data_IF_379145113915
#
_entry.id   IF_379145113915
#
_cell.length_a   1.000
_cell.length_b   1.000
_cell.length_c   1.000
_cell.angle_alpha   90.00
_cell.angle_beta   90.00
_cell.angle_gamma   90.00
#
_symmetry.space_group_name_H-M   'P 1'
#
loop_
_entity.id
_entity.type
_entity.pdbx_description
1 polymer ?
#
# COMPACT_ATOMS: atom_id res chain seq x y z
N UNK A 1 -5.09 22.09 -2.90
CA UNK A 1 -4.12 21.22 -3.04
C UNK A 1 -4.57 20.48 -4.39
N UNK A 2 -3.72 20.09 -4.92
CA UNK A 2 -3.83 18.76 -5.35
C UNK A 2 -3.33 17.59 -4.95
N UNK A 3 -3.70 16.65 -4.67
CA UNK A 3 -3.21 15.73 -3.66
C UNK A 3 -2.69 14.35 -4.68
N UNK A 4 -1.81 14.14 -4.90
CA UNK A 4 -1.62 12.34 -4.97
C UNK A 4 -1.37 11.40 -3.84
N UNK A 5 -1.96 10.31 -4.19
CA UNK A 5 -2.33 9.31 -2.70
C UNK A 5 -2.48 7.53 -3.43
N UNK A 6 -1.27 7.25 -2.11
CA UNK A 6 -1.05 5.74 -2.51
C UNK A 6 -1.44 4.60 -1.53
N UNK A 7 -1.65 4.30 -1.04
CA UNK A 7 -1.81 2.84 -0.18
C UNK A 7 -1.07 1.60 -0.03
N UNK A 8 -0.63 1.18 1.00
CA UNK A 8 -0.03 -0.32 0.72
C UNK A 8 -0.83 -1.14 1.84
N UNK A 9 -1.51 -2.10 2.43
CA UNK A 9 -2.46 -3.42 2.30
C UNK A 9 -1.66 -4.21 2.51
N UNK A 10 -2.55 -4.87 3.50
CA UNK A 10 -2.30 -6.79 3.94
C UNK A 10 -2.89 -7.36 2.83
N UNK A 11 -3.55 -7.13 2.17
CA UNK A 11 -3.93 -7.68 0.94
C UNK A 11 -5.17 -6.90 0.02
N UNK A 12 -6.27 -7.90 -0.44
CA UNK A 12 -6.92 -6.89 -1.50
C UNK A 12 -8.48 -7.27 -1.24
N UNK A 13 -8.66 -8.21 -0.06
CA UNK A 13 -10.05 -8.40 0.65
C UNK A 13 -10.46 -7.89 1.51
N UNK A 14 -10.66 -6.43 1.11
CA UNK A 14 -11.14 -5.15 2.35
C UNK A 14 -12.65 -6.03 3.16
N UNK A 15 -13.40 -6.93 2.31
CA UNK A 15 -14.69 -7.30 2.84
C UNK A 15 -14.15 -8.65 3.95
N UNK A 16 -13.04 -9.32 4.21
CA UNK A 16 -12.38 -10.33 4.92
C UNK A 16 -11.38 -9.80 5.77
N UNK A 17 -11.74 -8.38 5.77
CA UNK A 17 -10.57 -7.89 7.08
C UNK A 17 -8.83 -7.16 6.87
N UNK A 18 -8.92 -7.25 5.04
CA UNK A 18 -7.45 -6.27 4.92
C UNK A 18 -7.96 -5.07 4.79
N UNK A 19 -7.15 -4.02 5.36
CA UNK A 19 -6.70 -2.97 5.70
C UNK A 19 -5.57 -2.19 5.25
N UNK A 20 -5.65 -1.11 4.69
CA UNK A 20 -4.29 -0.19 4.85
C UNK A 20 -3.20 -0.05 5.94
N UNK A 21 -1.98 -0.16 5.46
CA UNK A 21 -1.00 -0.36 7.24
C UNK A 21 -0.24 0.76 6.86
N UNK A 22 0.48 1.39 5.29
CA UNK A 22 0.56 2.53 5.08
C UNK A 22 -0.12 3.58 4.24
N UNK A 23 0.17 4.67 4.44
CA UNK A 23 -0.64 5.77 3.46
C UNK A 23 0.60 6.71 3.09
N UNK A 24 0.97 6.96 1.88
CA UNK A 24 1.88 8.00 1.18
C UNK A 24 0.90 9.15 0.59
N UNK A 25 1.06 10.18 0.59
CA UNK A 25 0.64 11.15 -0.36
C UNK A 25 1.66 12.47 -0.50
N UNK A 26 1.32 13.33 -1.51
CA UNK A 26 2.42 14.09 -1.90
C UNK A 26 1.05 15.61 -2.71
N UNK A 27 1.60 16.22 -2.09
CA UNK A 27 0.71 17.59 -2.67
C UNK A 27 1.61 18.67 -3.48
N UNK A 28 2.55 18.02 -4.23
CA UNK A 28 3.86 18.66 -5.04
C UNK A 28 4.90 19.48 -4.27
N UNK A 29 4.85 20.21 -2.51
CA UNK A 29 5.65 20.33 -2.05
C UNK A 29 5.80 19.95 -0.46
N UNK A 30 5.16 19.43 -0.31
CA UNK A 30 5.36 17.97 0.74
C UNK A 30 5.08 17.17 0.39
N UNK A 31 5.41 15.87 1.12
CA UNK A 31 5.38 14.72 0.93
C UNK A 31 4.45 14.10 2.37
N UNK A 32 3.95 13.45 2.61
CA UNK A 32 3.04 12.72 3.64
C UNK A 32 3.03 11.21 4.06
N UNK A 33 3.39 10.85 5.23
CA UNK A 33 3.81 9.79 5.08
C UNK A 33 3.39 8.92 6.91
N UNK A 34 2.08 8.43 7.01
CA UNK A 34 1.32 7.75 7.99
C UNK A 34 1.13 6.00 7.71
N UNK A 35 1.21 5.61 9.17
CA UNK A 35 1.64 4.10 9.34
C UNK A 35 0.76 3.53 10.44
N UNK A 36 0.23 2.51 9.71
CA UNK A 36 -0.74 1.85 11.18
C UNK A 36 0.07 0.67 11.61
N UNK A 37 -0.14 0.25 12.60
CA UNK A 37 0.74 -0.74 13.62
C UNK A 37 0.14 -1.87 12.87
N UNK A 38 1.01 -2.62 12.77
CA UNK A 38 0.29 -4.02 12.01
C UNK A 38 1.30 -5.11 13.06
N UNK A 39 0.07 -5.81 13.50
CA UNK A 39 0.08 -7.28 14.24
C UNK A 39 0.93 -8.15 12.97
N UNK A 40 2.61 -8.68 13.44
CA UNK A 40 3.22 -9.82 12.11
C UNK A 40 2.67 -10.93 12.11
N UNK A 41 1.87 -11.50 13.01
CA UNK A 41 0.96 -12.59 12.90
C UNK A 41 -0.34 -12.51 12.41
N UNK A 42 -0.95 -12.11 13.10
CA UNK A 42 -2.69 -11.87 12.61
C UNK A 42 -2.61 -10.91 10.99
N UNK A 43 -1.91 -10.34 11.07
CA UNK A 43 -1.90 -8.66 9.62
C UNK A 43 -2.89 -7.81 10.38
N UNK A 44 -3.49 -8.38 11.70
CA UNK A 44 -4.63 -6.73 11.90
C UNK A 44 -3.76 -5.54 12.12
N UNK A 45 -4.25 -4.97 11.63
CA UNK A 45 -3.74 -3.02 11.26
C UNK A 45 -4.51 -2.57 12.42
N UNK A 46 -3.70 -2.04 12.84
CA UNK A 46 -4.06 -0.53 14.39
C UNK A 46 -3.79 0.73 13.83
N UNK A 47 -4.52 2.04 13.28
CA UNK A 47 -4.28 2.85 13.63
C UNK A 47 -4.80 4.09 14.19
N UNK A 48 -3.99 5.01 15.02
CA UNK A 48 -4.13 5.29 16.16
C UNK A 48 -5.04 6.83 15.64
N UNK A 49 -5.96 7.74 16.47
CA UNK A 49 -7.54 8.00 15.84
C UNK A 49 -6.58 9.51 15.36
N UNK A 50 -5.76 9.87 16.24
CA UNK A 50 -4.78 11.40 15.94
C UNK A 50 -4.34 11.19 14.36
N UNK A 51 -3.23 9.88 14.27
CA UNK A 51 -2.81 9.58 12.68
C UNK A 51 -3.98 9.70 12.03
N UNK A 52 -5.56 9.00 12.08
CA UNK A 52 -6.25 9.32 11.18
C UNK A 52 -7.05 10.36 10.70
N UNK A 53 -7.49 10.96 12.06
CA UNK A 53 -7.64 12.55 12.30
C UNK A 53 -6.62 13.39 10.97
N UNK A 54 -5.59 13.18 11.23
CA UNK A 54 -4.53 14.18 10.33
C UNK A 54 -4.90 13.74 8.81
N UNK A 55 -5.25 12.58 8.85
CA UNK A 55 -5.11 12.11 7.14
C UNK A 55 -6.44 12.73 6.52
N UNK A 56 -7.47 12.81 7.54
CA UNK A 56 -8.75 13.33 7.22
C UNK A 56 -8.85 14.59 7.03
N UNK A 57 -7.79 15.46 7.84
CA UNK A 57 -7.91 16.70 7.48
C UNK A 57 -7.13 17.08 6.51
N UNK A 58 -6.16 16.54 5.94
CA UNK A 58 -4.93 16.67 4.94
C UNK A 58 -6.29 16.60 3.92
N UNK A 59 -6.64 15.48 3.96
CA UNK A 59 -8.21 14.64 2.44
C UNK A 59 -9.03 15.88 2.54
N UNK A 60 -9.47 16.46 3.53
CA UNK A 60 -10.73 17.52 3.26
C UNK A 60 -9.70 18.75 2.29
N UNK A 61 -8.52 18.81 2.38
CA UNK A 61 -8.14 20.54 2.01
C UNK A 61 -7.87 20.11 0.40
N UNK A 62 -7.30 18.42 -0.10
CA UNK A 62 -7.67 18.86 -1.65
C UNK A 62 -8.75 19.18 -2.19
N UNK A 63 -8.57 20.06 -3.12
CA UNK A 63 -9.13 20.07 -4.65
C UNK A 63 -9.41 19.32 -5.79
N UNK A 64 -8.52 18.02 -5.60
CA UNK A 64 -8.13 17.29 -6.38
C UNK A 64 -7.28 16.07 -6.13
N UNK A 65 -7.60 14.51 -6.13
CA UNK A 65 -7.25 13.60 -5.25
C UNK A 65 -6.70 13.02 -6.49
N UNK A 66 -5.38 13.07 -6.52
CA UNK A 66 -4.94 11.97 -7.84
C UNK A 66 -4.65 10.58 -7.42
N UNK A 67 -4.74 9.62 -8.20
CA UNK A 67 -4.56 7.82 -7.49
C UNK A 67 -4.28 7.16 -8.63
N UNK A 68 -3.48 5.77 -8.96
CA UNK A 68 -3.70 5.01 -9.75
C UNK A 68 -4.23 3.21 -9.47
N UNK A 69 -5.42 3.68 -10.12
CA UNK A 69 -6.72 2.46 -9.87
C UNK A 69 -7.36 3.20 -8.60
N UNK A 70 -7.67 4.23 -8.77
CA UNK A 70 -8.56 5.07 -7.71
C UNK A 70 -9.56 3.77 -6.79
N UNK A 71 -10.17 3.24 -7.48
CA UNK A 71 -11.23 2.37 -6.57
C UNK A 71 -10.49 1.51 -5.76
N UNK A 72 -9.29 1.07 -5.83
CA UNK A 72 -8.79 0.26 -4.95
C UNK A 72 -8.12 0.76 -3.38
N UNK A 73 -7.36 2.26 -3.60
CA UNK A 73 -7.32 3.06 -2.58
C UNK A 73 -8.35 3.73 -2.26
N UNK A 74 -9.56 3.98 -2.73
CA UNK A 74 -10.26 4.48 -1.71
C UNK A 74 -11.33 3.62 -1.13
N UNK A 75 -11.50 2.34 -1.34
CA UNK A 75 -11.78 1.15 -0.46
C UNK A 75 -10.82 0.81 0.72
N UNK A 76 -9.25 1.19 0.67
CA UNK A 76 -8.37 0.90 1.78
C UNK A 76 -8.68 1.97 2.19
N UNK A 77 -8.85 3.50 2.10
CA UNK A 77 -9.37 4.26 3.01
C UNK A 77 -10.50 4.07 3.93
N UNK A 78 -11.75 3.61 3.21
CA UNK A 78 -12.87 3.51 3.59
C UNK A 78 -12.86 2.47 5.00
N UNK A 79 -12.02 1.30 4.40
CA UNK A 79 -12.05 0.08 5.32
C UNK A 79 -11.46 0.96 6.53
N UNK A 80 -10.58 1.61 6.70
CA UNK A 80 -10.30 1.86 8.26
C UNK A 80 -11.02 3.34 8.60
N UNK A 81 -11.99 3.87 8.15
CA UNK A 81 -13.00 4.66 8.94
C UNK A 81 -13.13 6.48 8.11
N UNK A 82 -12.26 6.31 7.23
CA UNK A 82 -12.23 7.61 6.83
C UNK A 82 -13.63 7.75 5.43
N UNK A 83 -13.87 8.98 5.77
CA UNK A 83 -14.86 10.11 5.17
C UNK A 83 -14.13 10.36 3.44
N UNK A 84 -14.47 9.37 2.78
CA UNK A 84 -14.22 9.63 1.55
C UNK A 84 -15.50 9.93 0.36
N UNK A 85 -16.47 9.77 0.98
CA UNK A 85 -17.55 10.10 -0.05
C UNK A 85 -17.87 11.39 -0.77
N UNK A 86 -16.85 12.39 -0.10
CA UNK A 86 -16.82 14.30 -0.44
C UNK A 86 -15.70 13.98 -1.77
N UNK A 87 -15.02 12.72 -1.56
CA UNK A 87 -14.04 13.25 -2.35
C UNK A 87 -13.84 12.24 -3.50
N UNK A 88 -15.07 11.60 -4.40
CA UNK A 88 -15.11 10.97 -5.69
C UNK A 88 -15.59 12.06 -6.74
N UNK A 89 -16.13 13.07 -6.52
CA UNK A 89 -16.34 14.50 -7.27
C UNK A 89 -15.13 14.98 -7.72
N UNK A 90 -13.53 14.91 -7.05
CA UNK A 90 -12.56 15.45 -7.20
C UNK A 90 -11.12 14.14 -7.44
N UNK A 91 -11.57 12.96 -7.77
CA UNK A 91 -10.82 12.06 -7.98
C UNK A 91 -10.42 12.07 -9.74
N UNK A 92 -8.99 12.02 -10.06
CA UNK A 92 -8.26 11.66 -11.00
C UNK A 92 -7.49 10.61 -11.14
N UNK A 93 -7.95 9.55 -11.94
CA UNK A 93 -7.62 8.26 -11.89
C UNK A 93 -6.57 7.83 -13.29
N UNK A 94 -5.30 8.11 -12.95
CA UNK A 94 -4.23 7.49 -14.03
C UNK A 94 -4.27 6.38 -14.66
N UNK A 95 -4.90 5.29 -14.76
CA UNK A 95 -5.51 4.18 -14.67
C UNK A 95 -6.14 4.32 -15.48
N UNK A 96 -7.52 5.26 -15.48
CA UNK A 96 -8.01 5.23 -16.44
C UNK A 96 -7.69 6.15 -17.57
N UNK A 97 -7.35 7.17 -16.98
CA UNK A 97 -6.38 8.21 -18.17
C UNK A 97 -5.63 7.70 -19.06
N UNK A 98 -4.64 6.42 -18.64
CA UNK A 98 -3.84 6.07 -19.52
C UNK A 98 -4.65 4.98 -20.29
N UNK A 99 -5.79 4.35 -20.23
CA UNK A 99 -6.81 3.63 -21.03
C UNK A 99 -7.14 4.20 -22.43
N UNK A 100 -8.05 5.52 -21.88
CA UNK A 100 -8.22 6.83 -22.19
C UNK A 100 -7.09 7.64 -23.55
N UNK A 101 -6.39 7.01 -23.27
CA UNK A 101 -5.00 8.09 -23.89
C UNK A 101 -4.40 6.70 -25.09
N UNK A 102 -4.27 5.45 -24.76
CA UNK A 102 -4.31 4.16 -25.50
C UNK A 102 -3.86 3.22 -24.95
N UNK A 103 -5.20 2.50 -25.51
CA UNK A 103 -5.96 1.41 -25.03
C UNK A 103 -5.00 0.31 -25.33
N UNK A 104 -3.65 0.06 -25.93
CA UNK A 104 -3.07 -1.15 -26.55
C UNK A 104 -1.87 -1.16 -25.49
N UNK A 105 -1.26 0.03 -24.74
CA UNK A 105 -0.21 0.23 -24.69
C UNK A 105 -0.38 -0.60 -22.91
N UNK A 106 0.58 -0.64 -22.04
CA UNK A 106 0.49 -1.14 -21.07
C UNK A 106 -0.17 0.02 -19.94
N UNK A 107 -0.35 -0.18 -18.91
CA UNK A 107 -1.30 0.54 -17.90
C UNK A 107 -0.69 0.07 -16.57
N UNK A 108 0.13 -0.20 -16.46
CA UNK A 108 0.92 -0.35 -15.43
C UNK A 108 1.42 0.77 -14.98
N UNK A 109 1.21 1.41 -13.36
CA UNK A 109 1.93 3.03 -13.03
C UNK A 109 3.83 2.89 -13.94
N UNK A 110 4.48 1.54 -13.03
CA UNK A 110 5.75 2.03 -13.08
C UNK A 110 6.17 1.93 -14.87
N UNK A 111 5.33 1.67 -16.03
CA UNK A 111 5.89 1.60 -17.17
C UNK A 111 5.43 3.20 -17.61
N UNK A 112 4.21 3.42 -17.33
CA UNK A 112 3.92 4.53 -17.56
C UNK A 112 4.58 5.84 -16.88
N UNK A 113 5.43 5.48 -16.25
CA UNK A 113 6.29 6.53 -15.40
C UNK A 113 7.33 6.25 -16.00
N UNK A 114 7.76 5.31 -16.65
CA UNK A 114 9.26 5.17 -17.72
C UNK A 114 8.84 5.70 -18.79
N UNK A 115 7.82 5.69 -19.55
CA UNK A 115 7.79 6.28 -20.73
C UNK A 115 6.90 7.55 -20.40
N UNK A 116 6.73 7.99 -19.32
CA UNK A 116 6.02 9.52 -19.74
C UNK A 116 6.81 10.31 -18.72
N UNK A 117 7.43 10.17 -17.69
CA UNK A 117 8.15 10.61 -16.87
C UNK A 117 9.94 10.33 -17.14
N UNK A 118 10.54 9.72 -17.68
CA UNK A 118 11.78 9.01 -17.73
C UNK A 118 12.16 8.48 -16.57
N UNK A 119 11.57 8.27 -15.59
CA UNK A 119 12.01 7.73 -14.41
C UNK A 119 12.19 6.27 -14.26
N UNK A 120 13.38 6.26 -13.19
CA UNK A 120 13.99 4.59 -13.35
C UNK A 120 13.62 3.63 -12.47
N UNK A 121 13.78 2.65 -12.60
CA UNK A 121 13.19 1.60 -11.98
C UNK A 121 14.28 1.02 -10.86
N UNK A 122 14.47 1.79 -10.01
CA UNK A 122 15.91 1.80 -9.19
C UNK A 122 14.71 1.42 -7.75
N UNK A 123 14.12 2.26 -7.68
CA UNK A 123 13.09 2.24 -6.14
C UNK A 123 12.75 0.58 -5.83
N UNK A 124 12.37 -0.13 -6.67
CA UNK A 124 11.92 -1.25 -6.66
C UNK A 124 13.12 -2.23 -6.91
N UNK A 125 13.85 -2.19 -7.22
CA UNK A 125 15.12 -2.97 -6.98
C UNK A 125 15.83 -3.19 -5.76
N UNK A 126 15.78 -1.25 -5.45
CA UNK A 126 16.12 -1.06 -3.71
C UNK A 126 15.76 -1.80 -2.69
N UNK A 127 14.67 -1.83 -2.95
CA UNK A 127 14.04 -2.37 -1.97
C UNK A 127 13.77 -4.16 -2.17
N UNK A 128 13.76 -4.89 -2.89
CA UNK A 128 14.11 -5.90 -3.46
C UNK A 128 15.02 -6.40 -2.80
N UNK A 129 16.71 -5.68 -2.74
CA UNK A 129 17.71 -5.32 -1.87
C UNK A 129 17.37 -5.57 -0.47
N UNK A 130 16.55 -4.58 -0.13
CA UNK A 130 16.67 -4.60 1.59
C UNK A 130 16.09 -5.37 2.44
N UNK A 131 14.78 -6.12 1.56
CA UNK A 131 13.86 -7.32 1.87
C UNK A 131 14.80 -8.52 2.18
N UNK A 132 15.45 -8.71 0.79
CA UNK A 132 16.50 -9.87 0.59
C UNK A 132 17.86 -9.61 2.23
N UNK A 133 18.63 -8.19 1.99
CA UNK A 133 19.44 -8.08 3.20
C UNK A 133 18.80 -8.19 4.59
N UNK A 134 17.62 -8.49 4.50
CA UNK A 134 17.10 -8.56 6.09
C UNK A 134 16.83 -10.00 6.51
N UNK A 135 16.51 -10.84 5.36
CA UNK A 135 16.61 -12.02 5.72
C UNK A 135 17.92 -12.65 6.88
N UNK A 136 19.18 -12.60 6.08
CA UNK A 136 19.82 -13.15 7.37
C UNK A 136 19.83 -12.49 8.39
N UNK A 137 19.48 -11.59 8.43
CA UNK A 137 19.68 -10.51 9.74
C UNK A 137 18.71 -11.16 10.50
N UNK A 138 17.45 -11.56 9.84
CA UNK A 138 15.93 -11.67 10.98
C UNK A 138 16.31 -13.11 11.41
N UNK A 139 17.12 -14.23 10.22
CA UNK A 139 17.23 -15.50 10.50
C UNK A 139 18.11 -16.02 11.73
N UNK A 140 19.22 -14.69 11.69
CA UNK A 140 20.13 -14.81 12.79
C UNK A 140 19.73 -14.37 14.13
N UNK A 141 18.77 -13.66 14.39
CA UNK A 141 17.71 -12.90 15.43
C UNK A 141 16.92 -14.36 16.31
N UNK A 142 16.89 -15.75 15.42
CA UNK A 142 16.01 -16.85 15.20
C UNK A 142 14.64 -16.96 14.81
N UNK A 143 14.30 -15.39 14.04
CA UNK A 143 12.90 -15.45 13.13
C UNK A 143 12.91 -16.58 12.04
N UNK A 144 12.20 -17.38 11.98
CA UNK A 144 11.66 -18.18 10.87
C UNK A 144 10.44 -17.58 9.56
N UNK A 145 10.65 -17.84 8.33
CA UNK A 145 9.60 -17.13 7.48
C UNK A 145 8.82 -18.33 7.46
N UNK A 146 7.40 -17.93 8.17
CA UNK A 146 6.16 -18.79 7.72
C UNK A 146 6.39 -19.39 6.48
N UNK A 147 6.14 -21.18 6.39
CA UNK A 147 5.94 -21.66 5.09
C UNK A 147 4.28 -22.47 4.81
N UNK A 148 3.80 -22.57 3.23
CA UNK A 148 2.85 -23.05 2.92
C UNK A 148 2.51 -24.30 4.26
N UNK A 149 1.64 -24.19 4.60
CA UNK A 149 0.87 -25.23 6.03
C UNK A 149 1.18 -24.37 7.41
N UNK A 150 1.70 -23.77 7.72
CA UNK A 150 1.82 -23.22 9.31
C UNK A 150 0.49 -22.23 9.29
N UNK A 151 0.26 -22.34 10.63
CA UNK A 151 -1.96 -22.21 10.84
C UNK A 151 -1.83 -20.61 10.52
N UNK A 152 -1.35 -19.89 10.98
CA UNK A 152 -1.36 -18.64 10.21
C UNK A 152 -0.72 -18.04 8.69
N UNK A 153 -0.21 -19.42 7.85
CA UNK A 153 -0.31 -18.96 6.28
C UNK A 153 -1.94 -18.73 5.68
N UNK A 154 -2.36 -19.33 5.82
CA UNK A 154 -4.22 -19.20 4.90
C UNK A 154 -4.95 -17.89 5.26
N UNK A 155 -4.50 -17.03 6.37
CA UNK A 155 -4.91 -15.85 5.64
C UNK A 155 -4.14 -14.93 5.34
N UNK A 156 -3.01 -15.93 4.72
CA UNK A 156 -2.09 -15.23 3.74
C UNK A 156 -2.26 -15.75 2.29
N UNK A 157 -2.94 -16.44 1.85
CA UNK A 157 -3.41 -16.82 0.49
C UNK A 157 -3.48 -16.02 -0.78
N UNK A 158 -3.72 -14.97 -0.53
CA UNK A 158 -3.57 -13.57 -1.67
C UNK A 158 -2.09 -13.21 -1.65
N UNK A 159 -2.12 -12.36 -0.32
CA UNK A 159 -1.10 -11.26 -0.26
C UNK A 159 0.33 -11.73 -0.55
N UNK A 160 0.58 -13.01 -0.33
CA UNK A 160 1.72 -13.39 -0.22
C UNK A 160 2.56 -13.39 -1.77
N UNK A 161 1.93 -13.64 -2.55
CA UNK A 161 2.12 -13.32 -3.92
C UNK A 161 2.79 -12.14 -4.64
N UNK A 162 1.72 -11.20 -4.04
CA UNK A 162 1.38 -9.82 -4.83
C UNK A 162 3.08 -9.18 -4.08
N UNK A 163 2.92 -9.28 -3.01
CA UNK A 163 4.09 -7.95 -1.71
C UNK A 163 5.35 -8.65 -2.26
N UNK A 164 6.08 -10.13 -2.18
CA UNK A 164 7.04 -10.30 -2.20
C UNK A 164 7.55 -11.11 -0.38
N UNK A 165 6.51 -10.19 0.43
CA UNK A 165 6.74 -9.79 1.71
C UNK A 165 6.97 -11.16 2.60
N UNK A 166 7.76 -11.88 3.25
CA UNK A 166 8.30 -12.88 3.93
C UNK A 166 7.33 -12.59 5.25
N UNK A 167 6.27 -13.86 5.86
CA UNK A 167 6.22 -13.65 6.92
C UNK A 167 7.18 -14.18 7.83
N UNK A 168 7.16 -13.46 8.94
CA UNK A 168 8.50 -14.39 9.51
C UNK A 168 7.63 -14.27 10.89
N UNK A 169 7.99 -15.18 11.71
CA UNK A 169 7.83 -15.51 13.11
C UNK A 169 8.76 -15.68 14.27
N UNK A 170 8.20 -15.08 15.46
CA UNK A 170 8.90 -14.56 16.25
C UNK A 170 9.76 -16.69 16.66
N UNK A 171 10.98 -15.98 17.43
CA UNK A 171 11.85 -17.51 17.73
C UNK A 171 10.57 -18.67 18.79
N UNK A 172 9.67 -18.02 19.84
CA UNK A 172 9.22 -18.40 20.59
C UNK A 172 7.82 -19.29 19.76
N UNK A 173 7.59 -19.06 18.24
CA UNK A 173 6.51 -19.99 18.04
C UNK A 173 6.77 -20.34 16.64
N UNK A 174 7.82 -20.59 16.55
CA UNK A 174 8.79 -21.75 15.62
C UNK A 174 8.40 -22.85 16.14
#
# INVERSE_FOLDING_TARGET
>A
MILSLDSETTGLDFFHGCKPFLITACDGDDNYYWEGSVNPYTREVFWEEDVLDEVQSILNKCSVLVMHNTQFDMRALESIGLKIEHLWDKVEDTLLASHALCSGDSHNLKDLSIKYLNLWDDDEKDLDQTVKSLRPQMASKGWQIAKKGHPHFPALKGAVNWFKMDMWLAPDEC
#
